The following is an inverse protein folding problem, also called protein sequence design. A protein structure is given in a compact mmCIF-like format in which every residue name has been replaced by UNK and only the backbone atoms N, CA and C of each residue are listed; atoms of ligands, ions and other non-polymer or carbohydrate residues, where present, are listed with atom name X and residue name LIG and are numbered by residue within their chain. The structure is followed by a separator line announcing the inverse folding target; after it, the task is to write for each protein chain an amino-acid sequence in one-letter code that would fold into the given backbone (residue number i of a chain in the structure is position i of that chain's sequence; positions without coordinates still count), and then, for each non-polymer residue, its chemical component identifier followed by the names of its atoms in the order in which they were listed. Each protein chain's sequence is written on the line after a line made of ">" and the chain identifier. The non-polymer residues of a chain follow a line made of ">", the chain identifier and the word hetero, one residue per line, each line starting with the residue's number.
data_IF_916188486890
#
_entry.id   IF_916188486890
#
_cell.length_a   1.000
_cell.length_b   1.000
_cell.length_c   1.000
_cell.angle_alpha   90.00
_cell.angle_beta   90.00
_cell.angle_gamma   90.00
#
_symmetry.space_group_name_H-M   'P 1'
#
loop_
_entity.id
_entity.type
_entity.pdbx_description
1 polymer ?
#
# COMPACT_ATOMS: atom_id res chain seq x y z
N UNK A 1 -50.20 54.80 -73.13
CA UNK A 1 -49.25 53.57 -72.88
C UNK A 1 -49.79 52.25 -72.79
N UNK A 2 -50.49 51.88 -74.16
CA UNK A 2 -49.23 50.45 -74.46
C UNK A 2 -49.31 48.78 -73.18
N UNK A 3 -49.78 47.97 -73.43
CA UNK A 3 -50.48 47.34 -74.49
C UNK A 3 -50.01 45.86 -73.68
N UNK A 4 -51.06 44.94 -74.26
CA UNK A 4 -51.37 43.70 -74.74
C UNK A 4 -51.18 42.62 -73.45
N UNK A 5 -51.86 41.17 -73.36
CA UNK A 5 -52.88 40.43 -73.60
C UNK A 5 -52.10 39.22 -74.13
N UNK A 6 -52.49 37.88 -73.80
CA UNK A 6 -51.92 36.46 -74.23
C UNK A 6 -50.38 36.26 -73.22
N UNK A 7 -50.82 34.62 -73.33
CA UNK A 7 -51.57 33.33 -73.02
C UNK A 7 -50.68 32.47 -72.47
N UNK A 8 -52.00 31.28 -72.78
CA UNK A 8 -51.49 29.75 -72.04
C UNK A 8 -50.48 29.12 -72.52
N UNK A 9 -50.07 28.45 -71.65
CA UNK A 9 -49.70 27.18 -72.01
C UNK A 9 -49.13 25.91 -70.91
N UNK A 10 -49.55 24.93 -70.69
CA UNK A 10 -48.95 23.42 -70.64
C UNK A 10 -48.30 23.30 -68.85
N UNK A 11 -49.34 22.43 -68.88
CA UNK A 11 -48.88 20.68 -67.81
C UNK A 11 -47.91 20.10 -68.71
N UNK A 12 -46.56 19.91 -67.73
CA UNK A 12 -46.20 18.48 -67.86
C UNK A 12 -45.85 18.15 -66.39
N UNK A 13 -46.61 16.69 -66.46
CA UNK A 13 -46.61 16.04 -65.22
C UNK A 13 -45.03 15.66 -65.18
N UNK A 14 -44.52 15.64 -63.87
CA UNK A 14 -43.17 15.03 -63.44
C UNK A 14 -43.88 13.99 -62.65
N UNK A 15 -44.03 12.52 -62.58
CA UNK A 15 -44.16 11.60 -61.66
C UNK A 15 -42.80 11.21 -61.26
N UNK A 16 -42.49 12.02 -60.33
CA UNK A 16 -40.84 11.13 -59.16
C UNK A 16 -41.75 9.85 -58.81
N UNK A 17 -41.29 8.99 -58.61
CA UNK A 17 -41.23 7.77 -58.17
C UNK A 17 -40.39 7.75 -56.85
N UNK A 18 -41.21 8.28 -55.73
CA UNK A 18 -40.44 7.98 -54.22
C UNK A 18 -40.22 6.53 -54.23
N UNK A 19 -38.29 5.85 -54.35
CA UNK A 19 -38.24 4.75 -53.60
C UNK A 19 -38.19 5.13 -52.16
N UNK A 20 -38.49 4.36 -51.20
CA UNK A 20 -38.25 4.28 -49.64
C UNK A 20 -37.13 3.45 -49.63
N UNK A 21 -36.15 4.25 -49.70
CA UNK A 21 -34.89 3.52 -49.22
C UNK A 21 -34.95 3.59 -47.81
N UNK A 22 -35.20 2.36 -47.51
CA UNK A 22 -35.61 1.63 -46.04
C UNK A 22 -33.94 1.25 -45.89
N UNK A 23 -33.27 2.38 -45.18
CA UNK A 23 -32.41 1.94 -44.26
C UNK A 23 -32.30 1.26 -43.57
N UNK A 24 -32.50 -0.12 -43.24
CA UNK A 24 -31.64 -0.62 -42.22
C UNK A 24 -30.48 -0.06 -41.23
N UNK A 25 -30.87 0.30 -40.37
CA UNK A 25 -30.05 0.50 -39.59
C UNK A 25 -29.75 -0.70 -38.82
N UNK A 26 -29.57 -1.60 -38.94
CA UNK A 26 -28.21 -2.47 -37.96
C UNK A 26 -28.25 -2.14 -36.53
N UNK A 27 -29.28 -2.38 -35.75
CA UNK A 27 -29.00 -1.77 -34.28
C UNK A 27 -27.39 -2.60 -34.15
N UNK A 28 -26.37 -2.10 -34.35
CA UNK A 28 -24.99 -2.87 -33.31
C UNK A 28 -25.70 -3.12 -31.81
N UNK A 29 -25.74 -3.33 -31.00
CA UNK A 29 -26.21 -4.08 -29.76
C UNK A 29 -24.87 -3.87 -29.38
N UNK A 30 -24.69 -2.96 -28.13
CA UNK A 30 -23.69 -3.07 -27.53
C UNK A 30 -23.24 -3.97 -27.65
N UNK A 31 -21.93 -4.56 -27.73
CA UNK A 31 -21.56 -6.05 -26.90
C UNK A 31 -21.62 -5.79 -25.45
N UNK A 32 -22.10 -6.27 -24.58
CA UNK A 32 -22.47 -6.09 -23.47
C UNK A 32 -20.77 -7.45 -23.35
N UNK A 33 -19.43 -6.65 -22.69
CA UNK A 33 -18.62 -7.25 -22.26
C UNK A 33 -19.15 -8.42 -21.04
N UNK A 34 -18.92 -9.18 -21.04
CA UNK A 34 -19.00 -10.27 -19.99
C UNK A 34 -18.56 -10.10 -18.73
N UNK A 35 -19.26 -10.17 -17.56
CA UNK A 35 -18.96 -9.19 -16.60
C UNK A 35 -16.87 -9.89 -15.80
N UNK A 36 -15.99 -9.32 -16.42
CA UNK A 36 -14.67 -9.09 -15.71
C UNK A 36 -14.68 -10.18 -14.51
N UNK A 37 -14.50 -11.49 -14.01
CA UNK A 37 -13.60 -12.23 -13.29
C UNK A 37 -12.93 -11.23 -12.22
N UNK A 38 -12.92 -11.20 -10.94
CA UNK A 38 -12.30 -10.46 -9.82
C UNK A 38 -11.26 -11.23 -9.56
N UNK A 39 -9.34 -11.19 -9.64
CA UNK A 39 -8.76 -10.94 -8.84
C UNK A 39 -9.11 -12.44 -7.76
N UNK A 40 -8.63 -13.74 -7.51
CA UNK A 40 -9.29 -14.31 -6.44
C UNK A 40 -10.65 -14.14 -6.21
N UNK A 41 -11.51 -13.28 -6.44
CA UNK A 41 -12.83 -13.04 -6.22
C UNK A 41 -13.25 -11.88 -5.43
N UNK A 42 -11.84 -11.05 -5.37
CA UNK A 42 -11.72 -9.72 -4.05
C UNK A 42 -11.72 -8.81 -5.06
N UNK A 43 -13.18 -7.76 -4.21
CA UNK A 43 -12.91 -6.38 -5.19
C UNK A 43 -11.94 -5.69 -4.73
N UNK A 44 -11.52 -5.42 -3.51
CA UNK A 44 -10.51 -4.33 -2.24
C UNK A 44 -9.02 -4.88 -2.27
N UNK A 45 -8.10 -4.39 -2.00
CA UNK A 45 -6.55 -4.80 -1.87
C UNK A 45 -6.05 -3.83 -1.74
N UNK A 46 -5.45 -3.68 -0.11
CA UNK A 46 -4.22 -2.89 0.36
C UNK A 46 -2.93 -3.55 -0.20
N UNK A 47 -2.16 -2.35 -0.69
CA UNK A 47 -1.12 -2.91 -1.53
C UNK A 47 0.05 -1.94 -1.21
N UNK A 48 1.51 -2.31 -0.94
CA UNK A 48 2.62 -1.57 -1.30
C UNK A 48 3.38 -1.81 -2.45
N UNK A 49 3.91 -0.73 -2.73
CA UNK A 49 4.78 -1.10 -4.17
C UNK A 49 6.77 0.21 -4.33
N UNK A 50 7.16 -0.46 -4.48
CA UNK A 50 8.74 0.20 -4.36
C UNK A 50 9.32 0.18 -5.37
N UNK A 51 10.04 1.40 -6.27
CA UNK A 51 11.28 0.77 -6.27
C UNK A 51 12.53 1.56 -5.76
N UNK A 52 13.26 0.05 -5.50
CA UNK A 52 14.19 -0.35 -4.39
C UNK A 52 15.68 -0.91 -5.29
N UNK A 53 16.46 -0.21 -5.40
CA UNK A 53 17.36 -0.10 -6.37
C UNK A 53 19.00 0.29 -5.51
N UNK A 54 20.00 -0.42 -5.25
CA UNK A 54 20.71 -0.64 -4.51
C UNK A 54 21.24 1.19 -4.21
N UNK A 55 22.44 1.03 -5.50
CA UNK A 55 23.42 2.53 -5.42
C UNK A 55 22.08 3.80 -6.06
N UNK A 56 21.44 3.69 -6.56
CA UNK A 56 20.10 4.45 -6.96
C UNK A 56 19.55 5.63 -5.98
N UNK A 57 20.00 6.87 -6.38
CA UNK A 57 19.29 8.00 -5.46
C UNK A 57 17.79 8.13 -5.57
N UNK A 58 17.31 7.43 -6.41
CA UNK A 58 15.73 7.84 -6.80
C UNK A 58 14.99 6.62 -6.51
N UNK A 59 15.01 6.56 -5.22
CA UNK A 59 14.46 5.23 -4.52
C UNK A 59 12.91 5.86 -4.14
N UNK A 60 11.83 5.29 -4.47
CA UNK A 60 10.44 5.44 -3.37
C UNK A 60 9.63 4.33 -3.25
N UNK A 61 8.75 4.22 -2.44
CA UNK A 61 7.76 3.80 -2.09
C UNK A 61 5.95 4.11 -1.65
N UNK A 62 5.28 3.52 -2.17
CA UNK A 62 3.99 3.55 -2.16
C UNK A 62 2.92 2.77 -1.51
N UNK A 63 2.09 2.92 -1.20
CA UNK A 63 1.19 2.64 0.16
C UNK A 63 -0.26 2.81 -0.26
N UNK A 64 -0.98 1.94 -0.54
CA UNK A 64 -2.61 2.78 -0.99
C UNK A 64 -3.64 1.00 -0.75
N UNK A 65 -4.41 1.36 -1.47
CA UNK A 65 -5.69 0.33 -2.34
C UNK A 65 -5.95 0.09 -3.33
N UNK A 66 -6.43 -0.96 -4.13
CA UNK A 66 -6.56 -0.84 -5.35
C UNK A 66 -7.89 -1.39 -5.39
N UNK A 67 -9.02 -0.86 -6.27
CA UNK A 67 -10.28 -1.26 -6.58
C UNK A 67 -10.61 -1.88 -7.49
N UNK A 68 -10.93 -3.14 -7.95
CA UNK A 68 -11.18 -4.02 -8.72
C UNK A 68 -12.84 -3.53 -9.37
N UNK A 69 -13.15 -3.66 -10.51
CA UNK A 69 -15.12 -4.03 -10.75
C UNK A 69 -15.14 -4.78 -11.65
N UNK A 70 -15.59 -5.81 -11.78
CA UNK A 70 -16.10 -6.71 -12.73
C UNK A 70 -16.83 -6.10 -13.56
N UNK A 71 -17.86 -5.29 -13.20
CA UNK A 71 -18.75 -4.99 -14.51
C UNK A 71 -17.96 -4.32 -15.95
N UNK A 72 -16.93 -3.26 -14.91
CA UNK A 72 -16.25 -2.21 -16.19
C UNK A 72 -15.04 -3.30 -16.78
N UNK A 73 -14.34 -3.79 -16.03
CA UNK A 73 -12.98 -4.52 -16.35
C UNK A 73 -12.06 -3.73 -15.72
N UNK A 74 -12.62 -2.68 -15.13
CA UNK A 74 -11.79 -1.59 -14.29
C UNK A 74 -10.76 -1.70 -13.39
N UNK A 75 -9.71 -1.04 -13.02
CA UNK A 75 -9.20 -0.54 -11.21
C UNK A 75 -8.91 0.66 -11.37
N UNK A 76 -9.13 0.81 -10.00
CA UNK A 76 -8.42 2.16 -9.38
C UNK A 76 -8.08 2.14 -7.94
N UNK A 77 -6.72 2.94 -8.24
CA UNK A 77 -5.73 2.73 -6.71
C UNK A 77 -5.80 4.31 -6.18
N UNK A 78 -5.75 4.45 -5.21
CA UNK A 78 -5.93 5.35 -4.11
C UNK A 78 -4.08 5.30 -3.27
N UNK A 79 -3.32 5.77 -4.00
CA UNK A 79 -2.16 5.44 -3.01
C UNK A 79 -1.69 7.01 -2.15
N UNK A 80 -0.69 6.58 -1.29
CA UNK A 80 0.35 7.55 -0.90
C UNK A 80 1.92 7.50 -1.58
N UNK A 81 2.31 8.18 -1.66
CA UNK A 81 4.18 8.54 -2.59
C UNK A 81 4.79 9.24 -1.82
N UNK A 82 6.00 8.50 -1.41
CA UNK A 82 7.64 9.13 -1.28
C UNK A 82 8.18 9.18 -1.93
N UNK A 83 9.51 9.68 -1.69
CA UNK A 83 10.75 9.73 -2.39
C UNK A 83 11.42 10.29 -2.12
N UNK A 84 12.79 9.72 -2.22
CA UNK A 84 14.50 9.93 -1.94
C UNK A 84 14.37 11.78 -2.61
N UNK A 85 14.00 12.13 -3.53
CA UNK A 85 14.33 13.34 -4.82
C UNK A 85 13.59 14.34 -3.53
N UNK A 86 12.46 14.11 -3.12
CA UNK A 86 11.39 15.19 -2.04
C UNK A 86 10.97 14.24 -0.90
N UNK A 87 12.13 13.93 -0.26
CA UNK A 87 11.98 13.67 1.33
C UNK A 87 11.34 13.81 2.59
N UNK A 88 10.26 12.98 2.24
CA UNK A 88 9.25 14.17 3.16
C UNK A 88 9.25 13.82 4.61
N UNK A 89 9.05 14.59 5.58
CA UNK A 89 9.28 14.65 7.27
C UNK A 89 8.87 14.27 7.97
N UNK A 90 9.19 13.58 9.23
CA UNK A 90 8.23 12.90 10.11
C UNK A 90 7.79 13.92 11.06
N UNK A 91 6.30 13.61 11.22
CA UNK A 91 5.28 14.38 11.94
C UNK A 91 4.70 13.45 12.61
N UNK A 92 4.59 13.83 13.99
CA UNK A 92 3.75 12.86 14.95
C UNK A 92 2.22 12.40 14.37
N UNK A 93 1.94 11.60 15.02
CA UNK A 93 0.44 11.22 14.51
C UNK A 93 -1.00 11.15 15.16
N UNK A 94 -0.49 12.46 16.24
CA UNK A 94 -1.27 12.69 17.11
C UNK A 94 -1.88 12.35 18.17
N UNK A 95 -1.00 10.98 17.94
CA UNK A 95 -0.88 10.08 19.55
C UNK A 95 0.11 10.00 20.58
N UNK A 96 -0.27 10.28 21.37
CA UNK A 96 1.39 10.27 22.63
C UNK A 96 0.67 8.80 23.65
N UNK A 97 1.14 7.96 24.02
CA UNK A 97 0.41 6.95 24.50
C UNK A 97 0.67 7.32 26.40
N UNK A 98 -0.23 6.96 27.29
CA UNK A 98 -0.48 7.55 28.46
C UNK A 98 0.85 6.60 29.88
N UNK A 99 0.54 7.25 30.74
CA UNK A 99 1.50 6.72 31.74
C UNK A 99 1.52 4.98 31.79
N UNK A 100 0.54 4.50 31.88
CA UNK A 100 -0.55 3.45 31.92
C UNK A 100 0.16 2.41 30.80
N UNK A 101 0.25 2.68 29.73
CA UNK A 101 1.50 2.54 28.41
C UNK A 101 2.61 2.62 27.91
N UNK A 102 3.23 3.71 28.88
CA UNK A 102 4.70 4.65 28.65
C UNK A 102 5.08 4.23 29.75
N UNK A 103 5.09 3.58 30.73
CA UNK A 103 5.90 4.19 32.18
C UNK A 103 7.37 4.73 32.13
N UNK A 104 7.93 4.50 30.76
CA UNK A 104 9.17 4.90 30.64
C UNK A 104 10.56 3.77 30.63
N UNK A 105 11.45 3.59 30.51
CA UNK A 105 12.25 2.52 30.53
C UNK A 105 13.27 1.97 31.71
N UNK A 106 12.70 3.22 32.60
CA UNK A 106 13.70 2.74 33.71
C UNK A 106 12.01 2.61 35.17
N UNK A 107 11.04 2.38 34.88
CA UNK A 107 9.88 2.19 35.59
C UNK A 107 9.83 0.65 35.79
N UNK A 108 9.08 0.53 37.10
CA UNK A 108 8.63 -1.55 36.95
C UNK A 108 7.85 -1.27 37.27
N UNK A 109 7.46 -2.32 36.02
CA UNK A 109 8.33 -2.84 35.49
C UNK A 109 8.43 -1.88 34.10
N UNK A 110 9.66 -2.28 33.46
CA UNK A 110 10.04 -1.53 32.54
C UNK A 110 9.34 -1.42 31.18
N UNK A 111 8.89 -0.06 30.52
CA UNK A 111 8.41 0.71 29.31
C UNK A 111 8.82 1.39 28.08
N UNK A 112 8.42 1.60 27.50
CA UNK A 112 8.41 2.85 26.63
C UNK A 112 8.42 4.06 27.09
N UNK A 113 9.49 4.86 26.66
CA UNK A 113 9.25 6.36 26.70
C UNK A 113 7.99 6.61 26.16
N UNK A 114 7.39 8.15 27.18
CA UNK A 114 5.92 8.87 26.79
C UNK A 114 6.61 9.96 25.51
N UNK A 115 6.65 9.12 24.20
CA UNK A 115 6.85 9.89 23.17
C UNK A 115 5.46 9.74 22.34
N UNK A 116 5.45 11.60 21.98
CA UNK A 116 4.36 11.48 20.49
C UNK A 116 4.85 10.75 19.30
N UNK A 117 3.87 9.38 18.69
CA UNK A 117 4.72 8.29 17.73
C UNK A 117 4.38 9.06 16.54
N UNK A 118 5.48 9.12 15.91
CA UNK A 118 5.83 9.58 14.58
C UNK A 118 5.31 8.25 13.55
N UNK A 119 4.71 9.29 12.71
CA UNK A 119 4.60 8.58 11.14
C UNK A 119 5.23 9.92 10.19
N UNK A 120 4.91 9.77 9.01
CA UNK A 120 5.56 10.47 7.46
C UNK A 120 4.55 11.14 7.23
N UNK A 121 5.10 12.88 7.14
CA UNK A 121 4.18 13.16 6.40
C UNK A 121 3.43 13.31 5.02
N UNK A 122 2.30 13.70 5.11
CA UNK A 122 1.08 13.11 4.18
C UNK A 122 0.33 12.03 4.68
N UNK A 123 0.79 11.35 5.70
CA UNK A 123 0.02 9.73 5.60
C UNK A 123 -1.47 10.05 6.60
N UNK A 124 -1.20 11.09 7.10
CA UNK A 124 -2.76 11.90 8.15
C UNK A 124 -3.38 12.43 6.61
N UNK A 125 -3.54 12.34 5.28
CA UNK A 125 -4.45 13.19 4.83
C UNK A 125 -4.80 12.37 4.07
N UNK A 126 -5.73 12.61 3.16
CA UNK A 126 -6.39 11.31 2.05
C UNK A 126 -5.09 11.30 1.12
N UNK A 127 -4.87 9.77 0.63
CA UNK A 127 -4.01 9.45 -1.00
C UNK A 127 -4.02 10.46 -1.77
N UNK A 128 -3.33 11.26 -1.83
CA UNK A 128 -3.31 12.30 -3.04
C UNK A 128 -3.02 11.63 -3.89
N UNK A 129 -2.00 10.68 -4.69
CA UNK A 129 -2.35 10.11 -5.54
C UNK A 129 -3.52 9.04 -6.03
N UNK A 130 -4.37 9.45 -7.17
CA UNK A 130 -5.33 8.71 -7.57
C UNK A 130 -4.95 7.70 -9.20
N UNK A 131 -5.11 6.67 -9.23
CA UNK A 131 -5.05 6.36 -10.63
C UNK A 131 -6.55 5.23 -10.94
N UNK A 132 -7.02 5.52 -12.01
CA UNK A 132 -7.48 4.48 -13.33
C UNK A 132 -7.07 3.64 -14.01
N UNK A 133 -7.39 2.51 -14.53
CA UNK A 133 -6.66 1.89 -15.51
C UNK A 133 -7.68 0.42 -15.84
N UNK A 134 -7.43 -0.26 -16.65
CA UNK A 134 -7.86 -1.51 -17.25
C UNK A 134 -7.27 -2.65 -16.33
N UNK A 135 -7.10 -4.20 -15.87
CA UNK A 135 -6.96 -5.37 -15.72
C UNK A 135 -7.43 -6.54 -16.63
N UNK A 136 -6.92 -7.68 -16.54
CA UNK A 136 -7.10 -8.45 -17.09
C UNK A 136 -6.90 -9.75 -16.69
N UNK A 137 -7.20 -10.51 -16.27
CA UNK A 137 -7.25 -12.45 -15.62
C UNK A 137 -6.29 -12.91 -16.93
N UNK A 138 -5.52 -14.13 -16.36
CA UNK A 138 -4.87 -14.89 -17.13
C UNK A 138 -4.63 -16.01 -16.24
N UNK A 139 -4.01 -17.31 -16.84
CA UNK A 139 -3.17 -17.95 -16.08
C UNK A 139 -1.97 -18.50 -16.82
N UNK A 140 -0.83 -18.35 -16.34
CA UNK A 140 0.01 -18.43 -17.12
C UNK A 140 1.48 -19.17 -16.21
N UNK A 141 2.07 -20.00 -17.10
CA UNK A 141 3.09 -20.60 -16.76
C UNK A 141 4.40 -19.68 -16.19
N UNK A 142 4.60 -19.73 -14.67
CA UNK A 142 5.70 -18.75 -14.09
C UNK A 142 6.32 -19.35 -13.16
N UNK A 143 7.90 -19.34 -13.21
CA UNK A 143 8.67 -20.45 -12.64
C UNK A 143 8.12 -21.84 -12.44
N UNK A 144 8.13 -22.54 -13.53
CA UNK A 144 7.48 -23.95 -13.71
C UNK A 144 5.73 -24.26 -13.07
N UNK A 145 5.53 -23.07 -12.48
CA UNK A 145 3.77 -23.67 -12.22
C UNK A 145 2.80 -22.81 -13.04
N UNK A 146 1.86 -23.32 -13.32
CA UNK A 146 0.23 -22.81 -14.06
C UNK A 146 -0.12 -22.16 -12.66
N UNK A 147 -0.50 -20.38 -13.01
CA UNK A 147 -0.77 -20.04 -11.81
C UNK A 147 -2.15 -18.46 -12.65
N UNK A 148 -3.09 -18.44 -11.97
CA UNK A 148 -3.83 -17.46 -12.14
C UNK A 148 -3.11 -15.97 -11.93
N UNK A 149 -3.13 -15.22 -12.93
CA UNK A 149 -2.28 -13.75 -13.02
C UNK A 149 -3.73 -12.42 -12.97
N UNK A 150 -3.19 -11.51 -12.55
CA UNK A 150 -3.26 -10.51 -13.18
C UNK A 150 -2.49 -9.17 -13.29
N UNK A 151 -2.62 -8.88 -14.78
CA UNK A 151 -2.07 -7.77 -15.51
C UNK A 151 -2.92 -6.47 -15.05
N UNK A 152 -2.59 -5.03 -14.88
CA UNK A 152 -2.92 -3.78 -14.99
C UNK A 152 -2.00 -3.39 -15.47
N UNK A 153 -3.17 -2.34 -16.92
CA UNK A 153 -2.34 -1.45 -17.04
C UNK A 153 -3.12 0.03 -16.87
N UNK A 154 -2.39 0.79 -16.05
CA UNK A 154 -2.83 2.19 -15.71
C UNK A 154 -2.36 3.29 -16.54
N UNK A 155 -3.81 3.89 -16.76
CA UNK A 155 -4.40 5.24 -17.71
C UNK A 155 -3.50 6.60 -17.12
N UNK A 156 -1.92 6.05 -17.77
CA UNK A 156 -0.79 7.15 -17.28
C UNK A 156 -0.09 7.78 -18.75
N UNK A 157 0.22 9.24 -18.68
CA UNK A 157 0.91 9.33 -19.91
C UNK A 157 2.06 8.64 -20.27
N UNK A 158 3.04 7.94 -19.21
CA UNK A 158 3.80 6.59 -19.35
C UNK A 158 3.46 5.61 -19.34
N UNK A 159 3.96 4.91 -19.91
CA UNK A 159 3.27 3.58 -20.08
C UNK A 159 3.65 2.91 -18.63
N UNK A 160 2.42 2.59 -17.98
CA UNK A 160 2.67 1.51 -16.21
C UNK A 160 2.05 0.49 -16.69
N UNK A 161 2.69 -0.66 -16.20
CA UNK A 161 1.91 -1.74 -15.98
C UNK A 161 2.82 -2.41 -14.76
N UNK A 162 1.26 -3.06 -14.39
CA UNK A 162 1.55 -4.22 -13.44
C UNK A 162 1.29 -5.51 -13.65
N UNK A 163 2.05 -6.88 -13.16
CA UNK A 163 1.98 -7.92 -13.03
C UNK A 163 1.91 -8.73 -11.58
N UNK A 164 0.89 -9.29 -11.51
CA UNK A 164 0.64 -10.34 -10.43
C UNK A 164 0.35 -11.59 -10.26
N UNK A 165 0.77 -12.53 -9.47
CA UNK A 165 0.45 -14.15 -9.71
C UNK A 165 -1.08 -14.04 -8.28
N UNK A 166 -1.79 -14.53 -8.76
CA UNK A 166 -2.86 -14.49 -7.66
C UNK A 166 -2.93 -15.71 -6.73
N UNK A 167 -2.65 -15.31 -5.73
CA UNK A 167 -2.63 -16.74 -4.43
C UNK A 167 -4.37 -16.61 -3.63
N UNK A 168 -5.25 -17.15 -4.45
CA UNK A 168 -7.30 -17.05 -3.72
C UNK A 168 -6.37 -18.10 -2.13
N UNK A 169 -7.18 -17.73 -1.42
CA UNK A 169 -7.75 -18.55 0.32
C UNK A 169 -9.07 -18.37 0.56
N UNK A 170 -9.29 -19.10 1.70
CA UNK A 170 -10.74 -19.10 2.08
C UNK A 170 -10.38 -17.47 3.03
N UNK A 171 -11.63 -16.47 2.59
CA UNK A 171 -11.81 -14.99 2.77
C UNK A 171 -11.00 -14.25 2.33
N UNK A 172 -9.69 -14.51 1.64
CA UNK A 172 -8.45 -13.62 1.17
C UNK A 172 -7.72 -14.17 -0.21
N UNK A 173 -7.19 -12.88 -0.86
CA UNK A 173 -6.06 -13.13 -1.73
C UNK A 173 -5.16 -12.62 -1.87
N UNK A 174 -3.48 -13.39 -1.87
CA UNK A 174 -2.23 -12.87 -2.01
C UNK A 174 -2.02 -12.38 -3.44
N UNK A 175 -1.65 -10.96 -3.76
CA UNK A 175 -0.75 -10.49 -5.01
C UNK A 175 0.20 -11.25 -4.55
N UNK A 176 1.12 -12.04 -5.05
CA UNK A 176 2.60 -11.86 -5.61
C UNK A 176 3.10 -11.25 -6.46
N UNK A 177 4.01 -10.22 -6.58
CA UNK A 177 4.72 -9.45 -7.55
C UNK A 177 5.33 -10.23 -8.62
N UNK A 178 5.37 -9.68 -9.81
CA UNK A 178 5.95 -10.30 -10.79
C UNK A 178 6.60 -9.31 -11.65
N UNK A 179 6.04 -8.76 -11.56
CA UNK A 179 6.87 -7.28 -12.62
C UNK A 179 5.80 -6.16 -12.40
N UNK A 180 6.75 -5.13 -12.50
CA UNK A 180 5.97 -3.45 -13.04
C UNK A 180 6.99 -2.55 -13.78
N UNK A 181 6.77 -1.74 -14.90
CA UNK A 181 7.65 -0.83 -15.34
C UNK A 181 7.58 0.23 -14.60
N UNK A 182 7.36 0.03 -13.51
CA UNK A 182 8.15 1.38 -12.59
C UNK A 182 8.67 0.83 -11.01
N UNK A 183 7.80 0.12 -10.48
CA UNK A 183 8.75 -0.65 -8.97
C UNK A 183 9.46 -2.24 -9.46
N UNK A 184 10.01 -2.37 -8.53
CA UNK A 184 10.99 -3.40 -8.40
C UNK A 184 10.75 -4.52 -7.10
N UNK A 185 9.79 -3.95 -6.62
CA UNK A 185 9.14 -4.99 -5.37
C UNK A 185 7.77 -4.46 -5.10
N UNK A 186 7.35 -5.26 -4.59
CA UNK A 186 5.47 -5.45 -4.22
C UNK A 186 4.66 -6.31 -3.35
N UNK A 187 3.89 -6.55 -2.45
CA UNK A 187 2.80 -6.79 -1.77
C UNK A 187 1.46 -6.37 -2.28
N UNK A 188 0.74 -7.11 -2.30
CA UNK A 188 -0.70 -7.20 -1.88
C UNK A 188 -1.51 -8.22 -1.40
N UNK A 189 -2.61 -7.53 -0.86
CA UNK A 189 -3.75 -8.77 -0.20
C UNK A 189 -5.25 -7.83 -0.44
N UNK A 190 -6.34 -8.71 -0.49
CA UNK A 190 -7.74 -8.46 -0.83
C UNK A 190 -8.61 -9.06 -0.49
N UNK A 191 -9.69 -8.78 -0.08
CA UNK A 191 -10.73 -9.30 0.40
C UNK A 191 -11.94 -8.49 0.18
N UNK A 192 -13.42 -9.29 0.47
CA UNK A 192 -14.65 -7.91 0.36
C UNK A 192 -14.99 -7.06 1.29
N UNK A 193 -14.01 -6.92 2.46
CA UNK A 193 -14.10 -6.25 3.54
C UNK A 193 -14.33 -4.90 3.15
N UNK A 194 -14.83 -3.69 3.75
CA UNK A 194 -14.94 -2.76 3.52
C UNK A 194 -13.37 -2.27 3.70
N UNK A 195 -13.13 -0.89 2.66
CA UNK A 195 -11.56 -0.34 3.24
C UNK A 195 -11.72 0.88 4.27
N UNK A 196 -13.11 0.92 4.59
CA UNK A 196 -13.61 1.99 6.16
C UNK A 196 -13.40 1.07 7.27
N UNK A 197 -13.62 -0.09 7.08
CA UNK A 197 -13.36 -1.11 8.46
C UNK A 197 -11.99 -1.29 8.79
N UNK A 198 -12.12 -1.18 10.26
CA UNK A 198 -10.64 -1.78 10.75
C UNK A 198 -10.96 -2.70 12.16
N UNK A 199 -9.69 -2.78 12.70
CA UNK A 199 -9.34 -3.66 14.10
C UNK A 199 -9.23 -2.94 15.10
N UNK A 200 -9.41 -2.88 16.12
CA UNK A 200 -8.53 -2.74 17.03
C UNK A 200 -7.54 -2.94 18.04
N UNK A 201 -6.63 -2.19 18.46
CA UNK A 201 -5.70 -2.58 19.00
C UNK A 201 -5.73 -3.99 20.05
N UNK A 202 -6.31 -4.02 20.95
CA UNK A 202 -6.66 -5.39 21.13
C UNK A 202 -7.03 -6.58 20.30
N UNK A 203 -7.98 -5.99 19.71
CA UNK A 203 -7.89 -7.39 18.37
C UNK A 203 -6.30 -8.10 18.08
N UNK A 204 -5.61 -6.78 17.78
CA UNK A 204 -4.28 -7.14 16.77
C UNK A 204 -3.06 -7.89 17.92
N UNK A 205 -3.48 -7.30 19.24
CA UNK A 205 -2.52 -8.20 20.40
C UNK A 205 -2.84 -9.22 20.31
N UNK A 206 -4.53 -9.52 20.04
CA UNK A 206 -4.66 -11.13 20.71
C UNK A 206 -4.73 -12.01 19.57
N UNK A 207 -4.35 -11.56 18.00
CA UNK A 207 -4.01 -12.10 16.83
C UNK A 207 -3.45 -13.46 17.41
N UNK A 208 -4.04 -14.75 17.00
CA UNK A 208 -3.52 -15.97 17.36
C UNK A 208 -2.31 -16.46 16.12
N UNK A 209 -2.75 -16.59 14.83
CA UNK A 209 -1.64 -16.67 14.09
C UNK A 209 -0.71 -15.84 13.82
N UNK A 210 0.25 -17.18 13.14
CA UNK A 210 1.99 -16.26 13.39
C UNK A 210 1.82 -15.55 12.38
N UNK A 211 2.36 -14.12 12.53
CA UNK A 211 2.40 -12.88 11.45
C UNK A 211 3.65 -12.93 11.13
N UNK A 212 4.23 -13.81 9.94
CA UNK A 212 5.78 -13.38 9.36
C UNK A 212 5.40 -11.94 8.75
N UNK A 213 6.83 -11.38 8.56
CA UNK A 213 7.53 -10.30 8.02
C UNK A 213 8.67 -11.05 6.35
N UNK A 214 7.74 -10.23 5.71
CA UNK A 214 8.09 -10.44 4.63
C UNK A 214 8.86 -8.98 3.74
N UNK A 215 9.85 -8.55 3.78
CA UNK A 215 10.40 -6.87 3.49
C UNK A 215 11.40 -7.02 2.41
N UNK A 216 11.64 -6.08 1.29
CA UNK A 216 12.29 -5.89 0.52
C UNK A 216 12.55 -3.98 0.60
N UNK A 217 13.71 -4.29 1.50
CA UNK A 217 14.58 -2.70 1.71
C UNK A 217 15.59 -2.31 0.96
N UNK A 218 15.46 -1.08 1.36
CA UNK A 218 16.58 -0.30 0.84
C UNK A 218 17.17 0.61 2.05
N UNK A 219 18.57 0.36 1.84
CA UNK A 219 19.10 1.41 3.64
C UNK A 219 20.50 1.37 3.23
N UNK A 220 21.31 2.57 3.45
CA UNK A 220 23.17 3.05 3.07
C UNK A 220 23.22 2.69 1.82
N UNK A 221 22.69 2.61 0.77
CA UNK A 221 22.96 2.22 -0.74
C UNK A 221 23.06 0.65 -0.95
N UNK A 222 22.10 -0.15 -0.12
CA UNK A 222 22.08 -1.40 -0.28
C UNK A 222 20.41 -1.81 -0.29
N UNK A 223 20.23 -2.92 -1.61
CA UNK A 223 19.11 -4.01 -1.41
C UNK A 223 19.33 -4.60 -0.48
N UNK A 224 18.07 -5.07 0.46
CA UNK A 224 18.10 -6.41 1.23
C UNK A 224 16.74 -6.83 0.85
N UNK A 225 16.56 -8.08 0.88
CA UNK A 225 15.66 -9.07 1.12
C UNK A 225 15.49 -9.69 2.59
N UNK A 226 14.78 -9.57 3.42
CA UNK A 226 14.08 -9.78 5.09
C UNK A 226 12.87 -10.25 4.81
N UNK A 227 13.55 -11.70 5.65
CA UNK A 227 12.12 -12.04 6.28
C UNK A 227 12.37 -12.74 7.88
N UNK A 228 11.01 -13.03 8.79
CA UNK A 228 11.52 -12.55 10.54
C UNK A 228 9.90 -12.85 10.77
N UNK A 229 10.00 -13.37 12.10
CA UNK A 229 8.66 -12.88 12.69
C UNK A 229 8.15 -11.91 13.03
N UNK A 230 6.98 -11.71 13.09
CA UNK A 230 6.11 -10.37 13.94
C UNK A 230 5.31 -10.83 15.04
N UNK A 231 5.60 -10.64 16.22
CA UNK A 231 4.79 -11.06 17.45
C UNK A 231 4.35 -9.39 17.64
N UNK A 232 2.62 -9.36 17.58
CA UNK A 232 2.09 -8.40 18.43
C UNK A 232 1.53 -8.57 19.65
N UNK A 233 1.82 -9.88 20.36
CA UNK A 233 1.54 -10.39 21.46
C UNK A 233 2.62 -9.42 22.63
N UNK A 234 3.71 -9.01 22.73
CA UNK A 234 4.66 -8.60 23.64
C UNK A 234 4.04 -7.07 24.01
N UNK A 235 3.55 -6.69 23.02
CA UNK A 235 3.08 -5.21 22.79
C UNK A 235 1.87 -5.04 23.99
N UNK A 236 1.84 -4.12 24.69
CA UNK A 236 0.71 -3.23 25.83
C UNK A 236 -0.12 -2.59 24.87
N UNK A 237 -1.25 -2.95 25.36
CA UNK A 237 -2.29 -2.31 24.47
C UNK A 237 -2.88 -0.97 25.88
N UNK A 238 -1.99 -0.18 25.32
CA UNK A 238 -2.69 1.30 25.70
C UNK A 238 -4.41 1.30 26.72
N UNK A 239 -4.23 2.17 27.63
CA UNK A 239 -5.65 2.20 28.22
C UNK A 239 -6.34 3.57 28.21
N UNK A 240 -7.21 4.24 29.07
CA UNK A 240 -7.41 5.58 28.73
C UNK A 240 -8.55 6.33 26.99
N UNK A 241 -7.58 7.33 27.16
CA UNK A 241 -8.00 7.90 25.89
C UNK A 241 -7.35 7.36 24.42
N UNK A 242 -6.26 6.65 24.79
CA UNK A 242 -5.33 5.94 23.48
C UNK A 242 -5.53 4.57 23.20
N UNK A 243 -6.53 3.71 23.38
CA UNK A 243 -7.02 2.35 23.52
C UNK A 243 -6.32 1.93 21.87
N UNK A 244 -6.09 2.72 20.80
CA UNK A 244 -5.41 2.25 19.81
C UNK A 244 -4.26 2.39 19.19
N UNK A 245 -3.83 2.42 20.79
CA UNK A 245 -2.39 2.38 20.56
C UNK A 245 -1.89 1.28 21.39
N UNK A 246 -0.67 0.74 21.11
CA UNK A 246 0.56 -0.09 21.73
C UNK A 246 1.61 0.30 22.05
N UNK A 247 2.35 -0.46 22.83
CA UNK A 247 3.35 -0.01 23.29
C UNK A 247 4.74 -1.20 23.06
N UNK A 248 5.63 -1.42 22.80
CA UNK A 248 6.34 -2.94 23.49
C UNK A 248 7.98 -2.28 23.70
N UNK A 249 8.69 -2.08 24.88
CA UNK A 249 10.06 -2.17 25.27
C UNK A 249 10.68 -3.42 24.96
N UNK A 250 11.32 -3.75 23.67
CA UNK A 250 12.18 -4.69 23.40
C UNK A 250 13.25 -5.11 24.07
N UNK A 251 13.60 -5.77 24.98
CA UNK A 251 14.97 -5.72 25.62
C UNK A 251 16.20 -6.10 25.41
N UNK A 252 16.35 -6.26 24.30
CA UNK A 252 17.37 -6.38 23.27
C UNK A 252 17.21 -6.02 21.91
N UNK A 253 18.10 -5.44 21.04
CA UNK A 253 18.04 -5.67 19.17
C UNK A 253 19.04 -5.21 18.76
N UNK A 254 18.79 -4.69 17.53
CA UNK A 254 19.47 -4.75 16.61
C UNK A 254 20.88 -2.83 16.77
N UNK A 255 20.30 -2.42 17.74
CA UNK A 255 20.85 -1.04 17.75
C UNK A 255 22.35 -1.19 18.53
N UNK A 256 22.94 -2.19 18.32
CA UNK A 256 24.80 -1.47 18.85
C UNK A 256 25.50 -0.95 18.17
N UNK A 257 24.80 -0.76 16.55
CA UNK A 257 25.90 0.16 15.78
C UNK A 257 25.08 1.83 15.68
N UNK A 258 23.91 1.78 15.99
CA UNK A 258 23.65 3.39 15.90
C UNK A 258 23.75 3.87 17.46
N UNK A 259 24.53 3.48 18.01
CA UNK A 259 24.71 3.94 19.63
C UNK A 259 25.59 4.46 19.95
N UNK A 260 26.24 5.67 20.77
CA UNK A 260 27.41 5.45 21.23
C UNK A 260 28.50 5.04 21.73
N UNK A 261 29.68 4.97 21.47
CA UNK A 261 30.14 4.03 22.00
C UNK A 261 30.39 3.85 23.14
N UNK A 262 30.40 1.96 23.99
CA UNK A 262 30.13 1.89 25.15
C UNK A 262 29.02 1.76 25.47
N UNK A 263 28.10 1.74 25.02
CA UNK A 263 27.25 1.71 25.36
C UNK A 263 26.38 0.51 25.32
N UNK A 264 25.93 -0.16 26.44
CA UNK A 264 25.57 -1.91 26.79
C UNK A 264 23.81 -1.38 26.38
N UNK A 265 22.83 -0.97 26.25
CA UNK A 265 21.62 -0.68 26.25
C UNK A 265 21.47 -1.04 24.65
N UNK A 266 20.69 -2.26 23.98
CA UNK A 266 20.18 -2.74 23.10
C UNK A 266 19.03 -2.91 22.42
N UNK A 267 18.05 -2.06 24.04
CA UNK A 267 16.80 -2.52 23.77
C UNK A 267 15.83 -1.37 22.69
N UNK A 268 15.03 -1.46 21.94
CA UNK A 268 14.41 -0.93 21.26
C UNK A 268 12.83 -0.53 21.94
N UNK A 269 12.53 0.72 21.85
CA UNK A 269 11.15 1.18 21.64
C UNK A 269 10.44 0.77 20.69
N UNK A 270 9.35 0.10 20.52
CA UNK A 270 8.06 0.16 19.96
C UNK A 270 6.89 0.81 20.02
N UNK A 271 6.27 1.58 19.19
CA UNK A 271 4.91 2.21 19.39
C UNK A 271 4.26 1.68 17.66
N UNK A 272 2.77 1.13 17.86
CA UNK A 272 1.95 1.25 17.29
C UNK A 272 0.49 1.81 17.47
N UNK A 273 0.56 2.65 16.34
CA UNK A 273 -0.89 3.52 16.57
C UNK A 273 -1.73 3.34 15.45
N UNK A 274 -3.26 3.36 15.33
CA UNK A 274 -4.16 4.37 14.41
C UNK A 274 -3.60 5.74 13.87
N UNK A 275 -4.21 5.61 12.57
CA UNK A 275 -3.91 7.06 12.02
C UNK A 275 -5.65 7.48 11.48
N UNK A 276 -5.97 6.48 11.07
CA UNK A 276 -7.70 6.77 10.37
C UNK A 276 -8.54 6.40 11.37
N UNK A 277 -9.45 7.13 11.94
CA UNK A 277 -10.54 6.39 12.73
C UNK A 277 -11.58 5.44 12.17
N UNK A 278 -11.60 5.80 10.78
CA UNK A 278 -12.96 5.11 10.14
C UNK A 278 -12.18 4.46 8.58
N UNK A 279 -10.68 4.50 8.97
CA UNK A 279 -9.88 3.15 7.44
C UNK A 279 -8.64 2.41 8.35
N UNK A 280 -8.21 1.79 7.38
CA UNK A 280 -7.05 0.81 7.79
C UNK A 280 -5.67 1.33 7.69
N UNK A 281 -5.58 2.64 8.44
CA UNK A 281 -4.49 2.88 8.73
C UNK A 281 -3.83 3.15 9.95
N UNK A 282 -2.79 2.52 10.04
CA UNK A 282 -1.87 2.15 11.28
C UNK A 282 -0.20 2.94 10.48
N UNK A 283 0.29 2.87 12.11
CA UNK A 283 1.65 3.37 11.83
C UNK A 283 2.79 2.58 13.01
N UNK A 284 3.37 2.03 12.25
CA UNK A 284 4.48 1.14 13.35
C UNK A 284 6.15 2.29 13.10
N UNK A 285 6.10 2.26 14.73
CA UNK A 285 7.33 3.86 14.93
C UNK A 285 8.20 2.47 15.93
N UNK A 286 9.32 3.16 15.49
CA UNK A 286 10.44 2.42 16.53
C UNK A 286 11.59 3.57 16.64
N UNK A 287 12.62 3.33 17.59
CA UNK A 287 13.77 3.70 17.50
C UNK A 287 14.57 2.74 18.79
N UNK A 288 16.16 3.03 18.77
CA UNK A 288 17.00 2.45 19.81
C UNK A 288 16.82 3.73 21.52
N UNK A 289 16.78 2.87 22.33
CA UNK A 289 16.66 3.47 23.44
C UNK A 289 18.30 3.93 24.03
N UNK A 290 19.19 3.71 23.50
CA UNK A 290 20.10 3.96 23.35
C UNK A 290 20.45 5.63 22.72
N UNK A 291 19.60 6.06 22.05
CA UNK A 291 19.35 7.10 21.55
C UNK A 291 18.88 8.55 22.02
N UNK A 292 18.29 7.77 23.15
CA UNK A 292 17.06 8.54 23.68
C UNK A 292 18.13 9.72 24.79
N UNK A 293 17.42 10.92 24.31
CA UNK A 293 18.04 12.07 25.52
C UNK A 293 18.24 11.65 26.72
N UNK A 294 19.34 12.27 27.58
CA UNK A 294 19.66 12.09 29.13
C UNK A 294 18.39 12.37 29.61
N UNK A 295 17.44 13.49 29.47
CA UNK A 295 16.58 13.64 29.97
C UNK A 295 15.72 13.19 29.36
N UNK A 296 14.83 11.92 30.71
CA UNK A 296 13.60 11.43 30.54
C UNK A 296 12.22 11.65 29.20
N UNK A 297 12.00 13.15 29.61
CA UNK A 297 11.01 13.71 29.18
C UNK A 297 11.24 13.93 28.03
N UNK A 298 12.38 14.46 27.04
CA UNK A 298 12.94 14.16 25.83
C UNK A 298 12.81 12.68 24.88
N UNK A 299 12.18 13.26 24.11
CA UNK A 299 11.89 11.91 23.06
C UNK A 299 13.07 12.46 21.44
N UNK A 300 13.85 11.40 21.37
CA UNK A 300 14.50 10.88 20.07
C UNK A 300 13.52 11.55 18.74
N UNK A 301 14.81 12.28 18.27
CA UNK A 301 13.99 13.19 17.07
C UNK A 301 15.27 12.84 15.97
N UNK A 302 15.59 11.98 15.61
CA UNK A 302 17.04 11.74 14.74
C UNK A 302 16.08 10.34 13.78
N UNK A 303 16.96 10.06 13.57
CA UNK A 303 16.57 9.26 12.53
C UNK A 303 16.15 7.39 12.61
N UNK A 304 15.04 8.01 13.52
CA UNK A 304 14.06 6.96 13.69
C UNK A 304 13.48 6.26 12.82
N UNK A 305 12.61 4.91 12.93
CA UNK A 305 11.81 4.16 11.90
C UNK A 305 10.52 4.82 11.51
N UNK A 306 10.29 4.96 10.83
CA UNK A 306 8.28 5.56 10.32
C UNK A 306 7.89 4.47 9.36
N UNK A 307 6.99 3.83 9.61
CA UNK A 307 6.23 2.34 8.86
C UNK A 307 4.81 2.82 8.57
N UNK A 308 4.17 3.73 7.14
CA UNK A 308 2.79 3.57 7.35
C UNK A 308 2.21 2.26 7.44
N UNK A 309 1.31 1.70 7.72
CA UNK A 309 0.28 0.48 7.03
C UNK A 309 -0.32 0.65 6.91
N UNK A 310 -1.02 -0.22 6.38
CA UNK A 310 -3.12 -0.73 6.06
C UNK A 310 -3.01 -2.29 6.33
N UNK A 311 -4.11 -2.02 6.99
CA UNK A 311 -4.65 -3.62 7.83
C UNK A 311 -4.95 -4.42 6.61
N UNK A 312 -4.50 -5.25 6.27
CA UNK A 312 -5.32 -6.84 6.09
C UNK A 312 -6.25 -7.26 6.68
N UNK A 313 -7.38 -7.38 6.12
CA UNK A 313 -9.08 -7.91 6.79
C UNK A 313 -9.23 -8.72 5.75
N UNK A 314 -9.30 -10.24 6.18
CA UNK A 314 -10.44 -10.63 5.11
C UNK A 314 -11.55 -10.62 4.61
N UNK A 315 -12.63 -11.30 4.24
CA UNK A 315 -14.10 -11.10 4.00
C UNK A 315 -14.91 -11.17 4.78
N UNK A 316 -14.90 -11.57 6.30
CA UNK A 316 -15.64 -11.58 7.67
C UNK A 316 -14.82 -10.19 8.35
N UNK A 317 -14.06 -9.50 7.98
CA UNK A 317 -12.93 -8.78 8.65
C UNK A 317 -12.30 -8.88 9.49
N UNK A 318 -12.08 -10.29 9.35
CA UNK A 318 -11.05 -10.91 10.31
C UNK A 318 -9.59 -9.85 10.23
N UNK A 319 -8.76 -9.83 11.05
CA UNK A 319 -7.44 -8.98 11.17
C UNK A 319 -6.25 -10.09 11.02
N UNK A 320 -5.63 -9.87 9.56
CA UNK A 320 -4.55 -11.26 9.00
C UNK A 320 -3.47 -10.44 8.76
N UNK A 321 -3.28 -8.90 9.11
CA UNK A 321 -1.86 -8.72 9.48
C UNK A 321 -1.85 -7.34 8.66
N UNK A 322 -0.61 -6.84 8.07
CA UNK A 322 -0.36 -5.54 7.56
C UNK A 322 0.17 -5.54 6.12
N UNK A 323 0.09 -4.80 5.49
CA UNK A 323 0.68 -4.09 4.34
C UNK A 323 1.40 -2.63 4.70
N UNK A 324 2.78 -2.66 3.94
CA UNK A 324 2.99 -1.00 4.82
C UNK A 324 4.58 -0.63 3.82
N UNK A 325 4.91 0.03 4.16
CA UNK A 325 6.22 0.77 3.66
C UNK A 325 6.73 1.41 4.83
N UNK A 326 8.74 1.47 4.86
CA UNK A 326 9.15 2.16 5.28
C UNK A 326 9.48 3.51 4.49
N UNK A 327 9.19 4.85 5.43
CA UNK A 327 9.65 5.40 4.37
C UNK A 327 9.99 7.21 5.64
N UNK A 328 11.83 6.44 5.91
CA UNK A 328 12.43 6.83 7.05
C UNK A 328 13.42 7.93 6.42
N UNK A 329 12.91 9.31 5.83
CA UNK A 329 14.28 10.11 5.38
C UNK A 329 14.68 10.46 6.17
N UNK A 330 16.37 10.71 6.19
CA UNK A 330 17.07 11.39 7.25
C UNK A 330 16.77 12.42 7.46
N UNK A 331 16.57 12.84 9.15
CA UNK A 331 16.32 14.45 8.91
C UNK A 331 17.20 15.55 8.90
N UNK A 332 18.58 15.36 9.10
CA UNK A 332 19.57 15.87 8.51
C UNK A 332 19.54 15.65 6.67
N UNK A 333 19.14 15.68 6.21
CA UNK A 333 19.38 15.67 4.69
C UNK A 333 19.89 14.45 3.81
N UNK A 334 21.20 13.95 4.83
CA UNK A 334 21.67 12.81 4.45
C UNK A 334 21.24 11.94 3.83
N UNK A 335 21.08 11.37 2.38
CA UNK A 335 20.10 10.74 1.69
C UNK A 335 21.12 9.38 1.86
N UNK A 336 21.91 8.67 1.95
CA UNK A 336 22.21 7.57 2.70
C UNK A 336 22.08 7.02 3.98
N UNK A 337 21.35 7.93 4.78
CA UNK A 337 20.82 7.84 5.98
C UNK A 337 19.55 7.47 5.74
N UNK A 338 18.90 7.59 4.53
CA UNK A 338 17.35 7.37 4.37
C UNK A 338 17.58 5.99 4.37
N UNK A 339 15.93 5.08 5.19
CA UNK A 339 15.41 3.91 4.96
C UNK A 339 14.07 3.90 4.31
N UNK A 340 14.37 3.28 3.19
CA UNK A 340 13.16 2.76 2.14
C UNK A 340 12.71 1.57 2.51
N UNK A 341 11.83 0.88 2.47
CA UNK A 341 11.13 -0.51 2.07
C UNK A 341 9.50 -0.46 1.69
N UNK A 342 9.46 -1.93 0.99
CA UNK A 342 7.73 -2.57 1.30
C UNK A 342 8.15 -3.78 1.59
N UNK A 343 7.15 -3.75 2.48
CA UNK A 343 6.83 -4.72 3.47
C UNK A 343 5.41 -5.86 3.54
N UNK A 344 5.35 -6.73 4.23
CA UNK A 344 4.08 -7.40 4.29
C UNK A 344 4.37 -7.97 6.07
N UNK A 345 3.37 -7.77 6.90
CA UNK A 345 3.63 -8.60 8.16
C UNK A 345 1.94 -9.26 7.49
N UNK A 346 1.90 -10.48 7.51
CA UNK A 346 0.60 -11.32 7.47
C UNK A 346 1.21 -12.61 8.20
N UNK A 347 -0.40 -13.01 8.51
CA UNK A 347 -0.52 -14.62 8.68
C UNK A 347 -0.43 -15.59 7.75
N UNK A 348 -1.54 -14.95 6.39
CA UNK A 348 -1.65 -15.46 5.31
C UNK A 348 0.08 -16.30 5.11
N UNK A 349 -0.47 -17.02 4.63
CA UNK A 349 0.89 -17.91 3.75
C UNK A 349 1.56 -17.24 2.57
N UNK A 350 2.68 -17.28 2.55
CA UNK A 350 3.74 -16.51 2.05
C UNK A 350 4.26 -18.19 0.95
N UNK A 351 4.47 -18.28 0.16
CA UNK A 351 4.88 -18.97 -0.94
C UNK A 351 6.28 -18.56 -1.59
N UNK A 352 7.03 -17.62 -1.42
CA UNK A 352 8.47 -17.49 -1.49
C UNK A 352 9.17 -18.13 -0.67
N UNK A 353 9.76 -19.32 -1.40
CA UNK A 353 10.81 -19.56 -1.89
C UNK A 353 12.26 -18.39 -1.98
N UNK A 354 13.21 -18.47 -1.09
CA UNK A 354 14.28 -17.57 -0.82
C UNK A 354 14.66 -17.94 -2.71
N UNK A 355 14.11 -17.67 -3.22
CA UNK A 355 15.28 -17.47 -5.10
C UNK A 355 15.52 -15.65 -4.56
N UNK A 356 17.32 -15.74 -5.22
CA UNK A 356 17.88 -14.53 -5.22
C UNK A 356 17.06 -14.20 -7.03
N UNK A 357 17.18 -12.54 -6.98
CA UNK A 357 17.01 -11.94 -7.77
C UNK A 357 17.95 -12.13 -9.04
N UNK A 358 16.95 -12.87 -9.71
CA UNK A 358 17.87 -12.78 -11.24
C UNK A 358 17.70 -11.05 -11.85
N UNK A 359 19.10 -11.06 -12.38
CA UNK A 359 18.97 -9.63 -12.48
C UNK A 359 18.15 -9.54 -14.54
N UNK A 360 17.64 -8.48 -13.91
CA UNK A 360 16.99 -8.07 -15.23
C UNK A 360 18.05 -7.30 -16.44
N UNK A 361 18.66 -8.38 -17.24
CA UNK A 361 19.40 -7.89 -18.65
C UNK A 361 18.29 -6.15 -19.00
N UNK A 362 19.32 -5.53 -18.42
CA UNK A 362 19.34 -3.85 -19.41
C UNK A 362 18.96 -4.20 -20.83
N UNK A 363 18.24 -4.53 -21.90
CA UNK A 363 18.21 -4.34 -23.41
C UNK A 363 18.13 -2.79 -23.76
#
# INVERSE_FOLDING_TARGET
>A
MRLHRHGRQVIRKLHTLLLPLVLALAAVAPVEAAPADLPGQKSNFVVSTGYLKGASPRNWVRLGWYRFDAASGTVSARTYFWNQRKPAKRVPSGTTPGADCAPGEKATPPGVRRCPVMTVEGFHDTASERRAGVYRLATEQIDGEQVPTVLIKWNTATPWSEKWKVRAQPGITRLEFVYSTKATSGYGYGSNAPLTERRGAKTIRDHKQRINLEMDSWAHGKFERKTGPFHPRPFHVCGGRATYCMTYLQPSGPCGKGCQQGTTDTSVQYYLTRIGVHDRRDTYWHWCTCLAPTDPSACYRGNSHVKPMLQVLDDSGGFRGWVGVEASFSPAGKRNDDMLAVFSMTDVAGGRAATAPRAVAAR
#
